data_IF_297026183079
#
_entry.id   IF_297026183079
#
_cell.length_a   1.000
_cell.length_b   1.000
_cell.length_c   1.000
_cell.angle_alpha   90.00
_cell.angle_beta   90.00
_cell.angle_gamma   90.00
#
_symmetry.space_group_name_H-M   'P 1'
#
loop_
_entity.id
_entity.type
_entity.pdbx_description
1 polymer ?
#
# COMPACT_ATOMS: atom_id res chain seq x y z
N UNK A 1 -6.84 15.76 22.84
CA UNK A 1 -7.42 15.12 21.84
C UNK A 1 -7.14 13.82 22.61
N UNK A 2 -8.24 13.12 23.00
CA UNK A 2 -7.78 11.89 23.43
C UNK A 2 -7.56 10.85 22.49
N UNK A 3 -6.49 10.35 22.24
CA UNK A 3 -5.78 9.20 21.09
C UNK A 3 -6.77 7.85 20.68
N UNK A 4 -8.43 7.76 21.23
CA UNK A 4 -9.17 7.01 20.71
C UNK A 4 -10.44 7.67 19.80
N UNK A 5 -10.51 8.86 19.49
CA UNK A 5 -11.18 9.41 18.73
C UNK A 5 -10.53 9.47 17.66
N UNK A 6 -8.57 9.92 17.48
CA UNK A 6 -7.86 9.16 16.14
C UNK A 6 -7.84 8.06 16.02
N UNK A 7 -8.03 7.40 16.60
CA UNK A 7 -8.65 5.61 16.18
C UNK A 7 -9.79 5.19 15.42
N UNK A 8 -10.98 6.12 16.35
CA UNK A 8 -11.91 5.68 15.63
C UNK A 8 -12.41 6.64 14.40
N UNK A 9 -11.49 8.10 14.45
CA UNK A 9 -12.02 8.52 12.59
C UNK A 9 -11.10 7.94 11.85
N UNK A 10 -9.42 7.06 12.39
CA UNK A 10 -8.90 6.14 10.92
C UNK A 10 -9.55 5.18 10.63
N UNK A 11 -10.49 3.95 11.53
CA UNK A 11 -11.00 3.13 11.30
C UNK A 11 -12.55 3.73 10.66
N UNK A 12 -13.17 4.74 10.76
CA UNK A 12 -14.16 4.93 9.94
C UNK A 12 -13.52 5.91 8.39
N UNK A 13 -12.64 6.70 8.65
CA UNK A 13 -11.90 6.57 7.37
C UNK A 13 -11.58 5.50 6.27
N UNK A 14 -10.95 4.32 6.63
CA UNK A 14 -10.95 3.22 6.40
C UNK A 14 -11.92 2.55 6.21
N UNK A 15 -13.07 2.42 6.79
CA UNK A 15 -14.49 2.03 6.43
C UNK A 15 -15.03 2.71 4.97
N UNK A 16 -14.32 4.25 5.13
CA UNK A 16 -15.30 4.91 3.87
C UNK A 16 -14.66 4.57 2.64
N UNK A 17 -13.17 4.19 2.85
CA UNK A 17 -12.35 3.71 1.36
C UNK A 17 -12.56 2.46 0.78
N UNK A 18 -12.96 1.29 2.00
CA UNK A 18 -13.49 0.19 1.58
C UNK A 18 -14.91 0.05 1.37
N UNK A 19 -16.04 1.09 1.38
CA UNK A 19 -16.84 1.31 1.07
C UNK A 19 -17.19 1.94 -0.79
N UNK A 20 -15.89 2.53 -0.64
CA UNK A 20 -15.91 3.13 -2.02
C UNK A 20 -15.73 2.44 -3.19
N UNK A 21 -14.49 1.37 -2.65
CA UNK A 21 -14.73 -0.19 -3.78
C UNK A 21 -15.72 -0.79 -3.79
N UNK A 22 -16.81 -0.18 -3.29
CA UNK A 22 -18.37 -1.25 -3.60
C UNK A 22 -18.97 -0.52 -4.77
N UNK A 23 -18.82 0.59 -4.82
CA UNK A 23 -19.52 1.65 -5.44
C UNK A 23 -19.18 1.99 -6.74
N UNK A 24 -17.64 1.31 -6.66
CA UNK A 24 -16.90 1.92 -8.05
C UNK A 24 -17.55 0.58 -9.02
N UNK A 25 -17.39 1.29 -10.53
CA UNK A 25 -17.90 0.12 -11.41
C UNK A 25 -16.27 -0.73 -11.59
N UNK A 26 -17.34 -2.06 -11.25
CA UNK A 26 -15.91 -3.19 -12.04
C UNK A 26 -15.63 -2.96 -13.36
N UNK A 27 -13.90 -3.18 -13.67
CA UNK A 27 -13.73 -2.65 -15.08
C UNK A 27 -14.25 -3.15 -15.62
N UNK A 28 -14.94 -3.13 -16.87
CA UNK A 28 -15.79 -3.84 -17.78
C UNK A 28 -15.70 -5.11 -18.35
N UNK A 29 -16.88 -6.20 -17.78
CA UNK A 29 -16.77 -7.66 -18.26
C UNK A 29 -16.28 -8.32 -19.57
N UNK A 30 -14.98 -8.80 -19.57
CA UNK A 30 -14.11 -9.38 -20.53
C UNK A 30 -12.76 -8.81 -20.33
N UNK A 31 -13.13 -7.65 -19.67
CA UNK A 31 -11.34 -7.40 -19.16
C UNK A 31 -11.07 -7.66 -18.44
N UNK A 32 -11.29 -8.16 -17.36
CA UNK A 32 -10.95 -9.05 -15.89
C UNK A 32 -10.69 -10.19 -16.08
N UNK A 33 -11.16 -11.13 -17.29
CA UNK A 33 -11.07 -12.40 -17.33
C UNK A 33 -9.11 -12.67 -18.07
N UNK A 34 -8.98 -13.75 -17.73
CA UNK A 34 -7.76 -14.08 -17.95
C UNK A 34 -7.77 -13.68 -19.57
N UNK A 35 -6.56 -12.91 -20.11
CA UNK A 35 -6.31 -13.22 -21.87
C UNK A 35 -5.44 -14.71 -22.22
N UNK A 36 -5.02 -15.26 -22.95
CA UNK A 36 -4.53 -16.33 -23.10
C UNK A 36 -3.08 -15.23 -23.30
N UNK A 37 -2.15 -16.07 -23.15
CA UNK A 37 -0.80 -15.81 -23.14
C UNK A 37 -0.36 -15.97 -24.65
N UNK A 38 0.46 -14.97 -25.52
CA UNK A 38 0.69 -15.09 -26.44
C UNK A 38 2.04 -16.39 -26.72
N UNK A 39 2.83 -16.74 -25.85
CA UNK A 39 3.43 -17.41 -26.33
C UNK A 39 3.63 -18.96 -25.31
N UNK A 40 2.46 -18.99 -24.45
CA UNK A 40 2.28 -20.26 -24.02
C UNK A 40 0.74 -20.69 -23.93
N UNK A 41 0.23 -21.92 -24.86
CA UNK A 41 -0.93 -22.23 -25.23
C UNK A 41 -1.67 -22.66 -23.89
N UNK A 42 -2.85 -22.22 -23.66
CA UNK A 42 -3.31 -23.21 -22.31
C UNK A 42 -2.77 -22.09 -20.92
N UNK A 43 -2.24 -21.09 -20.42
CA UNK A 43 -2.33 -20.12 -19.44
C UNK A 43 -2.86 -19.00 -20.22
N UNK A 44 -3.55 -18.37 -19.22
CA UNK A 44 -4.36 -17.20 -19.25
C UNK A 44 -3.51 -16.11 -18.28
N UNK A 45 -3.05 -14.89 -18.76
CA UNK A 45 -1.79 -13.79 -17.99
C UNK A 45 -3.57 -12.76 -17.73
N UNK A 46 -3.31 -12.10 -16.21
CA UNK A 46 -3.81 -11.13 -16.12
C UNK A 46 -4.24 -10.03 -17.49
N UNK A 47 -5.02 -9.06 -17.48
CA UNK A 47 -4.96 -7.96 -18.41
C UNK A 47 -3.97 -6.52 -17.80
N UNK A 48 -3.99 -6.03 -19.14
CA UNK A 48 -2.79 -4.93 -18.30
C UNK A 48 -3.47 -4.11 -17.17
N UNK A 49 -2.34 -4.14 -16.71
CA UNK A 49 -2.09 -3.34 -15.17
C UNK A 49 -2.83 -2.08 -15.37
N UNK A 50 -2.83 -1.23 -15.71
CA UNK A 50 -3.09 -0.51 -16.42
C UNK A 50 -4.94 0.31 -16.60
N UNK A 51 -5.59 -0.48 -17.25
CA UNK A 51 -6.56 -0.79 -17.21
C UNK A 51 -7.50 -1.43 -15.86
N UNK A 52 -6.27 -2.68 -15.32
CA UNK A 52 -7.47 -3.49 -14.31
C UNK A 52 -7.58 -2.03 -13.21
N UNK A 53 -6.66 -1.12 -12.84
CA UNK A 53 -6.13 -0.58 -11.39
C UNK A 53 -6.22 0.71 -11.76
N UNK A 54 -7.10 1.25 -12.86
CA UNK A 54 -7.45 2.65 -13.59
C UNK A 54 -8.12 3.62 -12.23
N UNK A 55 -9.05 2.75 -11.73
CA UNK A 55 -10.26 3.44 -10.59
C UNK A 55 -9.62 3.04 -9.14
N UNK A 56 -9.01 2.31 -9.03
CA UNK A 56 -8.83 1.88 -7.87
C UNK A 56 -7.16 2.23 -7.28
N UNK A 57 -6.79 2.24 -8.04
CA UNK A 57 -4.74 2.00 -7.05
C UNK A 57 -5.11 3.66 -6.59
N UNK A 58 -5.88 4.94 -6.27
CA UNK A 58 -5.70 5.75 -5.37
C UNK A 58 -5.98 4.92 -4.34
N UNK A 59 -7.17 4.53 -4.39
CA UNK A 59 -8.01 3.62 -2.98
C UNK A 59 -7.31 2.62 -1.91
N UNK A 60 -6.74 2.26 -2.66
CA UNK A 60 -5.66 1.30 -2.14
C UNK A 60 -4.58 1.60 -1.62
N UNK A 61 -3.83 2.53 -2.48
CA UNK A 61 -2.54 3.29 -1.91
C UNK A 61 -3.16 3.86 -0.36
N UNK A 62 -4.59 4.88 -0.60
CA UNK A 62 -5.29 5.68 0.73
C UNK A 62 -5.54 4.75 1.44
N UNK A 63 -5.84 3.41 1.38
CA UNK A 63 -6.32 2.76 2.38
C UNK A 63 -5.05 2.13 3.11
N UNK A 64 -3.86 1.57 2.72
CA UNK A 64 -2.31 1.35 3.20
C UNK A 64 -1.99 2.52 3.93
N UNK A 65 -1.66 3.20 3.26
CA UNK A 65 -1.13 4.50 4.27
C UNK A 65 -2.48 4.79 5.42
N UNK A 66 -3.78 4.70 5.42
CA UNK A 66 -4.52 5.06 6.61
C UNK A 66 -4.40 3.55 7.52
N UNK A 67 -4.15 2.25 7.01
CA UNK A 67 -3.61 1.35 8.08
C UNK A 67 -2.13 1.84 8.51
N UNK A 68 -1.14 1.81 7.96
CA UNK A 68 0.07 2.33 8.32
C UNK A 68 -0.16 3.28 9.62
N UNK A 69 -0.66 4.71 9.67
CA UNK A 69 -0.88 5.55 10.53
C UNK A 69 -1.75 4.44 11.37
N UNK A 70 -2.83 4.18 11.29
CA UNK A 70 -3.65 3.46 12.21
C UNK A 70 -2.69 2.64 13.02
N UNK A 71 -1.84 1.69 12.86
CA UNK A 71 -1.02 1.01 13.27
C UNK A 71 0.19 1.79 14.17
N UNK A 72 0.75 2.63 13.74
CA UNK A 72 1.38 3.28 14.36
C UNK A 72 0.85 4.44 15.81
N UNK A 73 -0.41 4.69 15.69
CA UNK A 73 -1.26 5.30 16.51
C UNK A 73 -2.13 4.45 17.53
N UNK A 74 -1.77 2.46 17.16
CA UNK A 74 -2.12 1.81 18.26
C UNK A 74 -0.87 1.16 18.98
N UNK A 75 0.39 1.78 18.09
CA UNK A 75 1.70 1.67 19.19
C UNK A 75 1.82 2.92 20.18
N UNK A 76 1.24 4.22 19.61
CA UNK A 76 0.90 5.07 20.60
C UNK A 76 0.24 5.07 21.53
N UNK A 77 -0.97 3.91 21.77
CA UNK A 77 -1.78 4.09 22.72
C UNK A 77 -1.59 2.98 23.33
N UNK A 78 -0.29 2.07 23.18
CA UNK A 78 0.02 1.00 24.04
C UNK A 78 1.14 2.01 25.12
N UNK A 79 1.69 2.95 24.49
CA UNK A 79 2.52 3.53 25.71
C UNK A 79 2.18 4.29 26.72
N UNK A 80 2.77 4.04 27.87
CA UNK A 80 2.47 5.06 28.96
C UNK A 80 2.57 6.43 28.69
N UNK A 81 1.52 7.45 28.97
CA UNK A 81 1.88 8.91 28.40
C UNK A 81 2.83 9.73 29.04
N UNK A 82 3.75 9.29 29.63
CA UNK A 82 5.09 9.98 30.47
C UNK A 82 5.94 9.74 29.26
N UNK A 83 5.96 8.36 29.00
CA UNK A 83 6.45 7.83 28.45
C UNK A 83 7.05 8.29 26.73
N UNK A 84 5.61 8.38 26.20
CA UNK A 84 5.57 8.58 24.87
C UNK A 84 5.58 9.99 24.85
N UNK A 85 5.82 10.82 26.18
CA UNK A 85 6.21 12.48 25.32
C UNK A 85 7.35 12.99 26.10
N UNK A 86 7.91 12.09 26.63
CA UNK A 86 9.51 12.15 26.97
C UNK A 86 10.52 11.92 26.09
N UNK A 87 10.29 10.16 25.36
CA UNK A 87 10.85 9.79 24.76
C UNK A 87 10.93 9.02 23.20
N UNK A 88 9.27 8.83 23.02
CA UNK A 88 9.31 7.73 21.86
C UNK A 88 8.12 8.60 21.34
N UNK A 89 7.77 10.07 21.59
CA UNK A 89 7.13 10.70 20.27
C UNK A 89 7.81 10.89 18.93
N UNK A 90 9.40 11.24 18.77
CA UNK A 90 10.20 11.28 17.95
C UNK A 90 10.29 9.96 17.29
N UNK A 91 11.13 9.11 17.70
CA UNK A 91 11.42 8.13 17.21
C UNK A 91 9.85 7.13 16.03
N UNK A 92 9.35 7.39 16.94
CA UNK A 92 7.64 6.68 16.58
C UNK A 92 6.95 7.47 15.45
N UNK A 93 6.81 8.97 15.84
CA UNK A 93 6.60 9.99 14.17
C UNK A 93 7.29 9.53 13.13
N UNK A 94 9.08 9.49 13.43
CA UNK A 94 9.81 9.44 12.22
C UNK A 94 9.91 7.65 11.71
N UNK A 95 9.46 6.79 12.38
CA UNK A 95 9.64 5.08 11.75
C UNK A 95 7.93 5.34 11.47
N UNK A 96 6.88 6.27 11.79
CA UNK A 96 5.77 6.21 10.96
C UNK A 96 5.66 6.95 9.61
N UNK A 97 6.47 7.95 9.61
CA UNK A 97 6.58 8.93 8.21
C UNK A 97 7.22 8.10 7.02
N UNK A 98 8.51 7.37 7.74
CA UNK A 98 9.06 6.60 7.01
C UNK A 98 8.81 5.28 6.59
N UNK A 99 7.76 4.71 7.06
CA UNK A 99 6.61 3.66 6.81
C UNK A 99 5.75 3.91 5.33
N UNK A 100 5.23 4.90 5.70
CA UNK A 100 4.56 5.77 4.52
C UNK A 100 5.03 6.23 3.37
N UNK A 101 6.39 6.86 3.90
CA UNK A 101 7.08 6.87 2.30
C UNK A 101 7.19 5.66 1.59
N UNK A 102 7.86 4.31 2.41
CA UNK A 102 8.20 3.37 1.96
C UNK A 102 6.95 2.79 0.75
N UNK A 103 6.05 2.75 1.59
CA UNK A 103 4.17 2.47 0.84
C UNK A 103 4.05 2.73 -0.10
N UNK A 104 4.29 4.51 -0.12
CA UNK A 104 4.11 5.56 -1.15
C UNK A 104 4.82 5.05 -2.17
N UNK A 105 6.16 4.65 -2.18
CA UNK A 105 7.28 4.32 -3.17
C UNK A 105 6.80 2.51 -3.79
N UNK A 106 6.51 1.77 -2.98
CA UNK A 106 5.39 0.60 -3.64
C UNK A 106 4.84 1.35 -4.65
N UNK A 107 3.34 1.97 -4.23
CA UNK A 107 2.58 2.33 -5.41
C UNK A 107 3.18 3.35 -6.31
N UNK A 108 3.88 4.05 -6.40
CA UNK A 108 4.39 5.42 -7.43
C UNK A 108 5.48 4.09 -8.66
N UNK A 109 6.17 2.83 -7.39
CA UNK A 109 6.56 2.13 -8.62
C UNK A 109 6.06 0.81 -9.40
N UNK A 110 5.23 0.80 -8.84
CA UNK A 110 4.06 0.10 -9.52
C UNK A 110 3.38 0.42 -10.23
N UNK A 111 3.12 1.93 -10.18
CA UNK A 111 2.43 2.72 -11.87
C UNK A 111 3.69 2.42 -12.61
N UNK A 112 5.02 2.92 -12.67
CA UNK A 112 5.63 3.06 -13.84
C UNK A 112 5.67 1.22 -13.90
N UNK A 113 5.94 0.26 -13.32
CA UNK A 113 5.85 -0.92 -13.47
C UNK A 113 5.05 -1.88 -14.53
N UNK A 114 3.29 -1.03 -14.29
CA UNK A 114 2.22 -0.90 -15.21
C UNK A 114 2.40 -0.61 -16.66
N UNK A 115 3.64 0.20 -16.87
CA UNK A 115 3.11 1.05 -18.36
C UNK A 115 4.77 0.84 -19.09
N UNK A 116 6.05 0.42 -18.11
CA UNK A 116 7.13 0.22 -19.27
C UNK A 116 7.16 -1.28 -19.42
N UNK A 117 7.74 -1.37 -20.82
CA UNK A 117 8.02 -2.93 -21.03
C UNK A 117 8.78 -3.49 -19.87
N UNK A 118 9.90 -2.56 -19.89
CA UNK A 118 11.35 -2.95 -19.37
C UNK A 118 11.13 -2.11 -18.18
N UNK A 119 11.67 -2.73 -16.60
CA UNK A 119 11.61 -2.90 -15.81
C UNK A 119 12.79 -2.53 -15.42
N UNK A 120 13.26 -1.34 -14.75
CA UNK A 120 14.84 -1.66 -13.99
C UNK A 120 15.30 -2.66 -12.65
N UNK A 121 16.14 -2.80 -12.62
CA UNK A 121 16.14 -4.10 -11.84
C UNK A 121 17.31 -2.96 -10.18
N UNK A 122 16.74 -3.54 -9.11
CA UNK A 122 17.84 -2.85 -8.06
C UNK A 122 17.88 -4.18 -7.20
N UNK A 123 19.30 -4.62 -7.36
CA UNK A 123 19.85 -5.78 -6.30
C UNK A 123 19.18 -7.07 -6.84
N UNK A 124 18.69 -6.62 -8.28
CA UNK A 124 18.29 -8.27 -9.05
C UNK A 124 16.87 -8.57 -8.96
N UNK A 125 16.11 -7.40 -8.24
CA UNK A 125 14.51 -7.24 -8.30
C UNK A 125 14.11 -5.99 -8.81
N UNK A 126 12.93 -6.02 -9.43
CA UNK A 126 11.59 -4.74 -9.95
C UNK A 126 12.15 -3.71 -9.01
N UNK A 127 12.02 -2.74 -9.18
CA UNK A 127 12.21 -1.66 -8.06
C UNK A 127 11.26 -1.90 -6.97
N UNK A 128 9.88 -1.71 -7.73
CA UNK A 128 8.57 -2.24 -6.85
C UNK A 128 8.62 -3.50 -5.74
N UNK A 129 9.45 -4.36 -6.03
CA UNK A 129 9.66 -5.80 -5.03
C UNK A 129 10.85 -5.22 -4.32
N UNK A 130 11.78 -4.28 -4.88
CA UNK A 130 12.77 -3.81 -4.08
C UNK A 130 12.55 -2.75 -2.81
N UNK A 131 11.42 -2.14 -3.23
CA UNK A 131 10.95 -1.26 -1.95
C UNK A 131 9.89 -2.26 -0.88
N UNK A 132 9.32 -3.42 -1.23
CA UNK A 132 8.31 -4.10 -0.26
C UNK A 132 9.91 -5.05 0.47
N UNK A 133 10.64 -5.72 -0.30
CA UNK A 133 11.70 -6.40 0.09
C UNK A 133 12.91 -5.78 1.20
N UNK A 134 13.01 -4.62 0.69
CA UNK A 134 13.90 -4.05 1.16
C UNK A 134 14.04 -2.83 2.17
N UNK A 135 12.70 -2.07 1.73
CA UNK A 135 12.03 -0.97 2.66
C UNK A 135 11.53 -1.85 3.95
N UNK A 136 10.61 -2.07 3.35
CA UNK A 136 9.83 -3.24 4.80
C UNK A 136 10.40 -4.02 5.60
N UNK A 137 11.47 -4.96 4.70
CA UNK A 137 11.89 -6.11 5.14
C UNK A 137 13.62 -6.39 5.73
N UNK A 138 14.21 -5.14 6.11
CA UNK A 138 15.62 -5.39 5.93
C UNK A 138 15.99 -6.81 6.88
N UNK A 139 15.62 -7.30 7.75
CA UNK A 139 16.48 -8.31 8.07
C UNK A 139 15.45 -9.64 8.42
N UNK A 140 16.04 -10.60 7.99
CA UNK A 140 15.92 -12.43 8.41
C UNK A 140 16.66 -12.58 6.97
N UNK A 141 18.17 -13.00 7.20
CA UNK A 141 18.23 -13.93 6.89
C UNK A 141 19.93 -14.15 7.92
#
# INVERSE_FOLDING_TARGET
MKLHWILFGLLLAMCIVVGMFFILDEVPHGQTAGYAHAHFPGIDQGGPGIIRHASIIWLAWSFAVLQTVFLVVCLAFGVPHRERRRRLKVPLVTAGVLLVCIVTMIFVSYQQFMTEDTHPLFFSFPVTTAWYLYGFWPFQF
#
